data_IF_600433145871
#
_entry.id   IF_600433145871
#
_cell.length_a   1.000
_cell.length_b   1.000
_cell.length_c   1.000
_cell.angle_alpha   90.00
_cell.angle_beta   90.00
_cell.angle_gamma   90.00
#
_symmetry.space_group_name_H-M   'P 1'
#
loop_
_entity.id
_entity.type
_entity.pdbx_description
1 polymer ?
#
# COMPACT_ATOMS: atom_id res chain seq x y z
N UNK A 1 5.20 -16.41 -0.79
CA UNK A 1 5.54 -14.90 0.36
C UNK A 1 5.31 -14.68 0.75
N UNK A 2 5.48 -13.67 1.85
CA UNK A 2 5.08 -13.04 3.33
C UNK A 2 4.25 -11.79 2.56
N UNK A 3 3.20 -11.44 3.55
CA UNK A 3 3.29 -10.12 3.53
C UNK A 3 4.01 -8.83 4.30
N UNK A 4 4.20 -7.32 3.56
CA UNK A 4 4.68 -6.57 4.51
C UNK A 4 3.78 -5.86 5.62
N UNK A 5 3.64 -5.82 6.85
CA UNK A 5 2.61 -5.59 7.53
C UNK A 5 2.49 -4.25 8.18
N UNK A 6 1.54 -3.54 7.38
CA UNK A 6 1.76 -1.99 7.48
C UNK A 6 1.18 -1.42 8.82
N UNK A 7 1.56 -0.29 9.59
CA UNK A 7 1.08 0.29 10.43
C UNK A 7 1.01 1.64 10.28
N UNK A 8 -0.53 2.65 10.53
CA UNK A 8 -0.69 3.63 10.47
C UNK A 8 -1.03 4.45 11.68
N UNK A 9 -0.11 5.67 11.32
CA UNK A 9 -0.11 6.72 12.43
C UNK A 9 -0.47 8.00 12.03
N UNK A 10 -2.33 8.03 12.26
CA UNK A 10 -2.54 9.45 11.56
C UNK A 10 -3.39 8.75 10.39
N UNK A 11 -4.82 8.89 10.91
CA UNK A 11 -5.70 8.19 9.62
C UNK A 11 -6.45 9.49 8.55
N UNK A 12 -5.44 10.44 8.25
CA UNK A 12 -5.93 11.44 7.37
C UNK A 12 -5.92 11.05 5.70
N UNK A 13 -5.94 12.34 5.16
CA UNK A 13 -6.05 12.18 3.31
C UNK A 13 -4.50 11.43 2.92
N UNK A 14 -3.26 11.51 3.74
CA UNK A 14 -2.11 10.60 3.15
C UNK A 14 -2.74 8.92 3.46
N UNK A 15 -3.08 8.86 4.30
CA UNK A 15 -3.42 7.20 4.70
C UNK A 15 -4.73 7.10 3.77
N UNK A 16 -5.58 7.65 3.37
CA UNK A 16 -6.92 7.34 2.34
C UNK A 16 -6.13 7.37 1.10
N UNK A 17 -5.33 8.10 0.52
CA UNK A 17 -4.72 8.05 -0.63
C UNK A 17 -3.40 6.49 -0.65
N UNK A 18 -3.01 6.39 0.03
CA UNK A 18 -2.23 5.22 -0.01
C UNK A 18 -2.81 3.62 0.09
N UNK A 19 -4.14 3.33 1.20
CA UNK A 19 -5.03 2.41 1.41
C UNK A 19 -5.56 2.73 -0.21
N UNK A 20 -6.08 3.52 -0.67
CA UNK A 20 -6.73 3.11 -1.86
C UNK A 20 -5.72 2.75 -3.25
N UNK A 21 -4.62 3.62 -3.02
CA UNK A 21 -3.43 3.69 -4.07
C UNK A 21 -3.42 1.89 -4.27
N UNK A 22 -2.69 1.50 -2.71
CA UNK A 22 -2.92 -0.60 -2.46
C UNK A 22 -3.67 -1.10 -2.92
N UNK A 23 -4.82 -0.82 -2.60
CA UNK A 23 -5.94 -1.76 -3.41
C UNK A 23 -6.36 -1.31 -4.71
N UNK A 24 -6.08 -0.29 -5.35
CA UNK A 24 -6.60 0.03 -6.33
C UNK A 24 -4.73 -1.02 -7.89
N UNK A 25 -3.71 -0.59 -7.33
CA UNK A 25 -2.97 -1.84 -7.95
C UNK A 25 -2.75 -2.90 -6.97
N UNK A 26 -3.46 -3.59 -6.48
CA UNK A 26 -3.37 -4.89 -5.95
C UNK A 26 -2.99 -5.98 -6.88
N UNK A 27 -3.57 -5.60 -8.03
CA UNK A 27 -3.36 -6.66 -9.12
C UNK A 27 -2.97 -6.12 -10.25
N UNK A 28 -2.18 -5.11 -10.03
CA UNK A 28 -1.10 -4.79 -11.29
C UNK A 28 0.06 -5.38 -11.58
N UNK A 29 -0.09 -5.84 -13.13
CA UNK A 29 0.66 -6.69 -13.89
C UNK A 29 2.72 -6.31 -13.51
N UNK A 30 3.50 -7.15 -12.46
CA UNK A 30 4.75 -6.56 -12.18
C UNK A 30 5.69 -5.56 -13.08
N UNK A 31 5.45 -6.32 -14.80
CA UNK A 31 5.88 -5.55 -15.84
C UNK A 31 5.33 -3.92 -16.42
N UNK A 32 4.04 -3.86 -15.78
CA UNK A 32 4.10 -2.54 -16.28
C UNK A 32 4.29 -1.09 -15.43
N UNK A 33 4.18 -0.21 -16.24
CA UNK A 33 4.28 0.94 -15.48
C UNK A 33 3.05 1.62 -14.84
N UNK A 34 3.58 1.84 -13.46
CA UNK A 34 2.24 2.81 -12.89
C UNK A 34 3.11 4.07 -12.66
N UNK A 35 2.19 5.14 -12.79
CA UNK A 35 2.56 6.77 -12.26
C UNK A 35 2.81 6.44 -10.90
N UNK A 36 3.99 7.26 -10.32
CA UNK A 36 4.67 7.59 -9.00
C UNK A 36 4.62 6.57 -8.48
N UNK A 37 5.01 4.94 -9.04
CA UNK A 37 5.78 4.14 -8.26
C UNK A 37 7.31 3.87 -9.48
N UNK A 38 8.41 3.32 -8.51
CA UNK A 38 9.77 2.94 -9.05
C UNK A 38 9.13 1.73 -9.74
N UNK A 39 8.41 1.05 -9.01
CA UNK A 39 8.39 -0.83 -9.69
C UNK A 39 6.86 -1.22 -9.20
N UNK A 40 5.76 -1.73 -9.50
CA UNK A 40 4.62 -2.85 -9.13
C UNK A 40 5.50 -3.76 -7.99
N UNK A 41 6.25 -4.35 -8.69
CA UNK A 41 7.20 -5.32 -7.47
C UNK A 41 8.23 -4.78 -7.37
N UNK A 42 8.75 -4.74 -5.96
CA UNK A 42 10.04 -4.49 -5.52
C UNK A 42 10.71 -5.12 -4.80
N UNK A 43 11.94 -5.84 -5.37
CA UNK A 43 12.16 -7.04 -4.85
C UNK A 43 11.42 -8.10 -4.65
N UNK A 44 11.32 -8.94 -3.43
CA UNK A 44 9.88 -9.77 -3.54
C UNK A 44 8.49 -9.47 -3.15
N UNK A 45 8.30 -8.43 -3.14
CA UNK A 45 6.93 -7.38 -2.32
C UNK A 45 6.43 -7.03 -3.97
N UNK A 46 5.14 -7.50 -4.14
CA UNK A 46 4.14 -6.88 -4.94
C UNK A 46 3.51 -5.44 -4.12
N UNK A 47 2.67 -4.58 -4.70
CA UNK A 47 1.96 -3.92 -4.40
C UNK A 47 1.18 -4.72 -3.54
N UNK A 48 -0.09 -5.16 -3.91
CA UNK A 48 -0.51 -6.03 -3.15
C UNK A 48 0.15 -6.62 -2.03
N UNK A 49 0.97 -7.30 -1.76
CA UNK A 49 1.61 -7.62 -0.77
C UNK A 49 1.33 -6.55 0.55
N UNK A 50 1.06 -5.52 0.57
CA UNK A 50 1.20 -4.51 1.71
C UNK A 50 -0.39 -5.04 2.59
N UNK A 51 -0.35 -5.26 3.83
CA UNK A 51 -1.25 -5.31 4.48
C UNK A 51 -1.25 -4.22 5.85
N UNK A 52 -2.17 -3.80 5.65
CA UNK A 52 -3.21 -2.34 6.72
C UNK A 52 -3.07 -3.72 7.93
N UNK A 53 -2.46 -3.72 9.22
CA UNK A 53 -2.77 -4.51 10.11
C UNK A 53 -3.11 -3.69 11.61
N UNK A 54 -3.15 -2.54 11.39
CA UNK A 54 -3.06 -1.69 12.48
C UNK A 54 -3.24 0.38 12.26
N UNK A 55 -4.21 0.69 12.88
CA UNK A 55 -4.02 2.23 12.74
C UNK A 55 -4.51 2.99 13.27
N UNK A 56 -4.00 4.07 14.09
CA UNK A 56 -4.39 4.99 15.05
C UNK A 56 -4.29 6.81 14.75
N UNK A 57 -5.23 7.06 15.65
CA UNK A 57 -5.85 8.33 15.25
C UNK A 57 -6.34 8.97 16.59
N UNK A 58 -6.59 10.20 16.59
CA UNK A 58 -6.91 10.96 17.80
C UNK A 58 -8.11 11.60 17.20
N UNK A 59 -8.53 11.73 16.69
CA UNK A 59 -10.08 12.04 15.98
C UNK A 59 -10.93 11.20 16.91
N UNK A 60 -11.99 12.12 17.41
CA UNK A 60 -13.15 11.15 17.54
C UNK A 60 -14.25 10.44 17.37
#
# INVERSE_FOLDING_TARGET
MGSVRVAIVGVGNCATSLIQGVHYYRDADPGTRVPGLMHVKFGDYHVGDVEFVAAFDVDA
#
